data_IF_486674107914
#
_entry.id   IF_486674107914
#
_cell.length_a   1.000
_cell.length_b   1.000
_cell.length_c   1.000
_cell.angle_alpha   90.00
_cell.angle_beta   90.00
_cell.angle_gamma   90.00
#
_symmetry.space_group_name_H-M   'P 1'
#
loop_
_entity.id
_entity.type
_entity.pdbx_description
1 polymer ?
#
# COMPACT_ATOMS: atom_id res chain seq x y z
N UNK A 1 0.35 9.56 5.37
CA UNK A 1 0.12 11.01 4.49
C UNK A 1 -0.41 11.87 5.41
N UNK A 2 0.44 12.82 5.59
CA UNK A 2 -0.20 13.96 6.63
C UNK A 2 -0.13 15.39 5.65
N UNK A 3 -1.59 15.98 5.78
CA UNK A 3 -1.45 16.85 5.14
C UNK A 3 -1.00 18.40 6.12
N UNK A 4 -0.11 18.75 4.82
CA UNK A 4 0.89 19.98 5.73
C UNK A 4 0.20 21.41 6.29
N UNK A 5 -1.51 21.77 5.46
CA UNK A 5 -1.60 22.99 5.35
C UNK A 5 -2.53 22.90 6.02
N UNK A 6 -2.97 22.01 7.00
CA UNK A 6 -4.24 22.09 8.65
C UNK A 6 -3.37 22.55 10.19
N UNK A 7 -3.71 23.61 10.27
CA UNK A 7 -3.07 23.92 11.91
C UNK A 7 -3.09 22.67 12.67
N UNK A 8 -3.51 21.83 12.56
CA UNK A 8 -3.18 20.71 12.95
C UNK A 8 -3.08 19.05 11.87
N UNK A 9 -1.73 18.49 12.07
CA UNK A 9 -1.38 17.61 11.09
C UNK A 9 -2.35 16.29 11.14
N UNK A 10 -3.04 16.49 10.36
CA UNK A 10 -4.28 15.34 9.78
C UNK A 10 -4.12 14.31 8.91
N UNK A 11 -3.92 12.95 9.44
CA UNK A 11 -3.72 11.65 8.53
C UNK A 11 -4.99 12.14 7.68
N UNK A 12 -4.55 12.12 6.41
CA UNK A 12 -5.16 12.12 4.93
C UNK A 12 -5.19 10.86 4.16
N UNK A 13 -4.33 9.72 4.71
CA UNK A 13 -3.90 8.77 4.19
C UNK A 13 -3.61 7.67 4.92
N UNK A 14 -3.52 6.50 4.44
CA UNK A 14 -2.46 5.35 5.41
C UNK A 14 -2.20 4.12 4.26
N UNK A 15 -0.88 3.65 4.82
CA UNK A 15 -1.35 1.86 4.38
C UNK A 15 -0.73 1.01 5.75
N UNK A 16 -0.50 0.28 5.90
CA UNK A 16 0.20 -0.71 6.05
C UNK A 16 0.58 -1.51 5.58
N UNK A 17 2.42 -1.98 5.85
CA UNK A 17 3.25 -2.89 5.65
C UNK A 17 3.25 -4.15 6.48
N UNK A 18 3.24 -5.35 6.23
CA UNK A 18 3.58 -6.57 6.97
C UNK A 18 4.82 -7.77 6.52
N UNK A 19 5.65 -8.12 7.09
CA UNK A 19 6.85 -8.79 6.86
C UNK A 19 6.13 -10.74 6.02
N UNK A 20 6.47 -11.04 4.79
CA UNK A 20 5.81 -11.93 4.22
C UNK A 20 6.68 -13.26 5.00
N UNK A 21 7.32 -13.19 5.87
CA UNK A 21 8.38 -14.14 6.83
C UNK A 21 6.61 -14.73 8.31
N UNK A 22 6.01 -13.23 8.81
CA UNK A 22 5.03 -13.69 9.51
C UNK A 22 3.88 -14.00 9.10
N UNK A 23 2.45 -13.89 9.57
CA UNK A 23 1.46 -13.38 9.34
C UNK A 23 0.74 -12.53 7.97
N UNK A 24 0.20 -12.74 7.21
CA UNK A 24 -0.15 -11.56 6.22
C UNK A 24 -1.43 -12.03 5.81
N UNK A 25 -2.27 -10.91 4.87
CA UNK A 25 -3.62 -11.09 4.59
C UNK A 25 -3.49 -11.89 3.42
N UNK A 26 -2.79 -11.89 2.26
CA UNK A 26 -2.88 -12.60 1.02
C UNK A 26 -2.61 -14.05 1.59
N UNK A 27 -2.13 -14.57 3.03
CA UNK A 27 -1.45 -15.85 3.34
C UNK A 27 -2.51 -16.20 4.27
N UNK A 28 -3.12 -15.60 5.24
CA UNK A 28 -3.97 -16.26 5.98
C UNK A 28 -5.77 -15.59 6.10
N UNK A 29 -6.26 -14.69 5.17
CA UNK A 29 -7.08 -13.92 4.75
C UNK A 29 -7.60 -14.67 3.65
N UNK A 30 -6.99 -14.34 2.65
CA UNK A 30 -7.90 -14.73 1.26
C UNK A 30 -6.60 -15.31 0.47
N UNK A 31 -6.62 -16.37 0.61
CA UNK A 31 -5.32 -17.42 0.12
C UNK A 31 -6.03 -18.09 -1.39
N UNK A 32 -7.34 -18.10 -1.56
CA UNK A 32 -8.18 -18.05 -2.55
C UNK A 32 -7.11 -17.63 -3.98
N UNK A 33 -6.61 -15.38 -3.26
CA UNK A 33 -5.95 -15.25 -4.62
C UNK A 33 -4.93 -15.90 -5.24
N UNK A 34 -4.07 -16.51 -4.01
CA UNK A 34 -3.01 -17.23 -4.76
C UNK A 34 -2.88 -18.27 -5.92
N UNK A 35 -4.58 -18.33 -6.40
CA UNK A 35 -4.60 -19.76 -7.36
C UNK A 35 -3.58 -21.25 -7.19
N UNK A 36 -3.93 -21.89 -5.79
CA UNK A 36 -3.03 -23.00 -5.62
C UNK A 36 -1.33 -22.87 -6.17
N UNK A 37 -1.35 -21.85 -5.63
CA UNK A 37 0.68 -21.16 -5.77
C UNK A 37 0.81 -21.09 -4.18
N UNK A 38 1.88 -21.14 -4.30
CA UNK A 38 2.65 -21.18 -2.96
C UNK A 38 2.82 -19.52 -2.21
N UNK A 39 2.25 -19.44 -1.36
CA UNK A 39 2.26 -17.85 -0.36
C UNK A 39 3.71 -17.61 -0.55
N UNK A 40 4.23 -16.23 -1.21
CA UNK A 40 5.37 -15.98 -0.57
C UNK A 40 5.88 -15.93 0.65
N UNK A 41 7.03 -16.14 0.95
CA UNK A 41 7.72 -15.64 2.41
C UNK A 41 9.02 -15.70 2.33
N UNK A 42 9.99 -14.42 2.72
CA UNK A 42 11.03 -13.75 2.31
C UNK A 42 11.22 -12.54 3.23
N UNK A 43 12.34 -12.16 3.47
CA UNK A 43 13.23 -11.13 4.02
C UNK A 43 12.62 -9.66 3.45
N UNK A 44 12.99 -9.97 2.26
CA UNK A 44 12.90 -9.06 0.61
C UNK A 44 11.38 -8.94 0.97
N UNK A 45 10.91 -9.41 0.68
CA UNK A 45 8.86 -9.48 0.47
C UNK A 45 8.08 -9.01 1.38
N UNK A 46 7.04 -7.60 1.05
CA UNK A 46 6.38 -7.05 2.18
C UNK A 46 5.19 -7.15 1.49
N UNK A 47 4.36 -7.27 2.48
CA UNK A 47 2.43 -6.93 1.81
C UNK A 47 2.28 -6.13 2.61
N UNK A 48 2.12 -4.75 1.80
CA UNK A 48 1.06 -4.09 1.86
C UNK A 48 -0.63 -4.38 1.70
N UNK A 49 -1.21 -3.37 2.50
CA UNK A 49 -2.47 -3.70 3.29
C UNK A 49 -3.00 -2.44 3.30
N UNK A 50 -4.66 -2.21 3.96
CA UNK A 50 -5.33 -1.22 4.47
C UNK A 50 -4.93 -0.12 3.69
N UNK A 51 -5.16 0.04 2.80
CA UNK A 51 -4.82 1.34 2.10
C UNK A 51 -6.16 1.96 1.95
N UNK A 52 -6.01 3.58 3.15
CA UNK A 52 -7.23 4.57 3.14
C UNK A 52 -7.05 5.36 2.95
N UNK A 53 -7.79 6.13 2.35
CA UNK A 53 -7.43 7.62 1.98
C UNK A 53 -8.77 8.55 2.38
N UNK A 54 -8.69 9.88 3.29
CA UNK A 54 -9.77 11.05 3.64
C UNK A 54 -10.25 11.43 2.33
N UNK A 55 -11.45 11.10 1.86
CA UNK A 55 -11.51 11.65 0.34
C UNK A 55 -12.51 13.23 0.68
N UNK A 56 -11.94 13.80 2.11
CA UNK A 56 -12.73 15.14 2.78
C UNK A 56 -11.73 16.10 1.71
N UNK A 57 -12.76 17.02 1.70
CA UNK A 57 -11.91 18.12 0.99
C UNK A 57 -11.48 17.87 -0.41
N UNK A 58 -12.66 17.80 -1.37
CA UNK A 58 -12.36 18.07 -2.83
C UNK A 58 -11.94 19.22 -3.09
N UNK A 59 -11.07 19.19 -3.16
CA UNK A 59 -9.64 21.20 -3.31
C UNK A 59 -8.70 21.40 -3.91
N UNK A 60 -7.61 20.50 -3.32
CA UNK A 60 -5.87 20.71 -3.99
C UNK A 60 -5.49 19.59 -4.36
N UNK A 61 -5.84 18.72 -4.20
CA UNK A 61 -4.61 17.48 -4.95
C UNK A 61 -5.39 16.15 -5.39
N UNK A 62 -5.36 15.60 -6.33
CA UNK A 62 -6.43 14.45 -7.51
C UNK A 62 -5.57 13.57 -6.48
N UNK A 63 -7.26 12.24 -5.75
CA UNK A 63 -6.64 11.03 -5.33
C UNK A 63 -5.88 10.53 -5.90
N UNK A 64 -5.28 11.02 -7.47
CA UNK A 64 -4.12 9.92 -7.97
C UNK A 64 -3.32 10.66 -7.32
N UNK A 65 -2.51 11.87 -7.17
CA UNK A 65 -1.76 12.59 -6.57
C UNK A 65 -0.98 12.07 -5.39
N UNK A 66 -1.92 11.97 -4.98
CA UNK A 66 -2.03 11.57 -3.50
C UNK A 66 -1.16 9.98 -3.25
N UNK A 67 -1.90 9.13 -4.10
CA UNK A 67 -1.57 8.01 -4.30
C UNK A 67 -0.06 7.62 -4.91
N UNK A 68 0.08 8.68 -5.73
CA UNK A 68 1.41 8.80 -6.47
C UNK A 68 2.72 9.21 -5.61
N UNK A 69 2.19 9.94 -4.95
CA UNK A 69 2.91 10.73 -3.52
C UNK A 69 2.98 9.45 -2.93
N UNK A 70 2.35 8.37 -2.51
CA UNK A 70 2.34 7.22 -1.13
C UNK A 70 3.07 5.97 -1.54
N UNK A 71 3.07 6.00 -2.77
CA UNK A 71 3.53 4.86 -3.97
C UNK A 71 5.43 5.11 -4.05
N UNK A 72 5.85 6.45 -3.98
CA UNK A 72 6.96 7.32 -4.35
C UNK A 72 7.62 7.01 -2.76
N UNK A 73 6.60 7.44 -1.69
CA UNK A 73 7.42 7.23 -0.64
C UNK A 73 7.81 5.96 -0.07
N UNK A 74 6.66 4.92 -0.38
CA UNK A 74 7.29 3.52 0.10
C UNK A 74 7.70 3.14 -1.35
N UNK A 75 8.07 3.06 -2.42
CA UNK A 75 9.30 2.38 -2.91
C UNK A 75 10.20 2.89 -2.33
N UNK A 76 10.74 3.99 -2.48
CA UNK A 76 11.92 4.56 -1.77
C UNK A 76 12.25 3.87 0.10
N UNK A 77 11.32 4.08 0.74
CA UNK A 77 11.22 3.24 2.01
C UNK A 77 11.67 1.34 1.94
N UNK A 78 10.76 0.90 0.91
CA UNK A 78 11.18 -0.48 0.08
C UNK A 78 12.92 -0.48 -0.15
N UNK A 79 13.26 -0.14 -1.52
CA UNK A 79 14.35 -0.31 -1.68
C UNK A 79 15.36 0.44 -0.43
N UNK A 80 15.15 1.44 0.38
CA UNK A 80 16.29 1.35 1.61
C UNK A 80 16.05 0.22 2.83
N UNK A 81 15.26 -0.74 3.02
CA UNK A 81 15.19 -2.35 3.60
C UNK A 81 15.72 -3.43 2.85
N UNK A 82 16.34 -2.97 1.31
CA UNK A 82 16.63 -4.61 0.71
C UNK A 82 15.27 -5.31 0.64
N UNK A 83 14.18 -4.78 -0.12
CA UNK A 83 12.92 -5.05 -0.48
C UNK A 83 12.60 -5.13 -1.91
N UNK A 84 11.94 -5.97 -2.41
CA UNK A 84 12.62 -6.71 -3.55
C UNK A 84 10.94 -7.23 -4.55
N UNK A 85 10.25 -6.99 -3.68
CA UNK A 85 9.04 -6.95 -3.91
C UNK A 85 8.07 -6.75 -3.32
N UNK A 86 6.93 -6.05 -3.10
CA UNK A 86 5.22 -5.72 -2.81
C UNK A 86 4.16 -6.28 -3.01
N UNK A 87 3.34 -7.13 -2.40
CA UNK A 87 2.14 -8.12 -2.73
C UNK A 87 1.43 -7.16 -2.20
N UNK A 88 0.09 -7.18 -2.59
CA UNK A 88 -1.14 -6.17 -1.67
C UNK A 88 -2.46 -7.37 -2.26
N UNK A 89 -3.19 -7.32 -1.50
CA UNK A 89 -4.89 -7.62 -1.92
C UNK A 89 -5.55 -6.25 -2.20
N UNK A 90 -5.64 -5.85 -3.51
CA UNK A 90 -6.51 -4.70 -3.78
C UNK A 90 -7.71 -5.08 -4.66
N UNK A 91 -8.87 -3.89 -4.95
CA UNK A 91 -9.43 -4.30 -5.99
C UNK A 91 -8.74 -3.84 -7.34
N UNK A 92 -9.39 -4.00 -8.18
CA UNK A 92 -9.00 -4.40 -9.76
C UNK A 92 -8.62 -2.36 -10.19
N UNK A 93 -10.11 -1.74 -9.55
CA UNK A 93 -9.86 -0.56 -9.86
C UNK A 93 -8.70 0.05 -9.62
N UNK A 94 -7.79 -0.64 -8.34
CA UNK A 94 -7.01 0.30 -7.62
C UNK A 94 -5.98 -0.42 -8.66
N UNK A 95 -6.14 -1.74 -9.09
CA UNK A 95 -4.63 -2.17 -9.60
C UNK A 95 -4.80 -1.27 -11.16
N UNK A 96 -5.63 -1.01 -11.86
CA UNK A 96 -5.83 -0.41 -12.95
C UNK A 96 -4.69 1.33 -12.94
N UNK A 97 -5.20 1.77 -12.20
CA UNK A 97 -4.54 3.00 -11.34
C UNK A 97 -3.14 3.07 -11.11
N UNK A 98 -2.25 1.29 -10.63
CA UNK A 98 -1.29 1.47 -10.76
C UNK A 98 -0.40 1.15 -11.68
N UNK A 99 -0.81 0.13 -13.18
CA UNK A 99 -0.59 -0.12 -13.87
C UNK A 99 -0.80 1.15 -14.80
N UNK A 100 -0.93 2.41 -14.56
CA UNK A 100 -0.50 3.40 -16.20
C UNK A 100 0.67 4.87 -14.97
#
# INVERSE_FOLDING_TARGET
LIQADTPEAQVFGCWRILDTTGPYMLKNTFPELLHGKEAPCSPHIWELSRFAINSGQKGSLGFSDCTLEAMRALARYSLQNDIQTLVTVTTVGVEKMMIR
#
